data_IF_510632222914
#
_entry.id   IF_510632222914
#
_cell.length_a   1.000
_cell.length_b   1.000
_cell.length_c   1.000
_cell.angle_alpha   90.00
_cell.angle_beta   90.00
_cell.angle_gamma   90.00
#
_symmetry.space_group_name_H-M   'P 1'
#
loop_
_entity.id
_entity.type
_entity.pdbx_description
1 polymer ?
#
# COMPACT_ATOMS: atom_id res chain seq x y z
N UNK A 1 -40.08 -44.64 -7.87
CA UNK A 1 -38.75 -44.71 -7.63
C UNK A 1 -37.57 -44.69 -8.66
N UNK A 2 -36.59 -43.44 -8.93
CA UNK A 2 -35.78 -43.35 -9.85
C UNK A 2 -34.70 -41.69 -9.07
N UNK A 3 -33.96 -41.89 -8.48
CA UNK A 3 -32.52 -40.70 -8.60
C UNK A 3 -32.53 -39.82 -8.60
N UNK A 4 -32.43 -38.98 -7.83
CA UNK A 4 -30.98 -38.61 -7.11
C UNK A 4 -30.19 -37.58 -8.02
N UNK A 5 -30.12 -36.26 -7.62
CA UNK A 5 -28.85 -35.34 -7.28
C UNK A 5 -27.94 -34.46 -8.61
N UNK A 6 -28.35 -33.14 -8.33
CA UNK A 6 -27.09 -32.19 -7.63
C UNK A 6 -27.97 -31.14 -8.18
N UNK A 7 -27.94 -30.19 -6.95
CA UNK A 7 -27.15 -28.66 -6.68
C UNK A 7 -26.48 -28.50 -7.95
N UNK A 8 -26.08 -27.66 -8.58
CA UNK A 8 -25.39 -26.32 -8.88
C UNK A 8 -26.29 -24.97 -8.89
N UNK A 9 -25.93 -24.14 -7.87
CA UNK A 9 -26.80 -23.00 -8.16
C UNK A 9 -25.66 -22.36 -9.21
N UNK A 10 -26.05 -22.17 -10.26
CA UNK A 10 -25.28 -20.73 -11.26
C UNK A 10 -25.31 -19.62 -10.66
N UNK A 11 -24.77 -19.51 -9.80
CA UNK A 11 -24.30 -17.88 -8.87
C UNK A 11 -24.02 -17.17 -11.10
N UNK A 12 -24.89 -17.09 -11.37
CA UNK A 12 -24.30 -15.27 -12.50
C UNK A 12 -24.72 -14.19 -11.73
N UNK A 13 -23.42 -13.86 -10.38
CA UNK A 13 -23.33 -12.83 -9.79
C UNK A 13 -22.68 -11.79 -11.15
N UNK A 14 -23.39 -11.17 -11.24
CA UNK A 14 -23.06 -9.42 -11.88
C UNK A 14 -21.34 -9.19 -11.51
N UNK A 15 -20.53 -9.71 -13.15
CA UNK A 15 -19.84 -8.68 -13.27
C UNK A 15 -19.89 -7.05 -13.21
N UNK A 16 -20.13 -6.51 -12.29
CA UNK A 16 -20.75 -4.95 -12.95
C UNK A 16 -18.51 -4.66 -13.00
N UNK A 17 -18.09 -4.25 -13.93
CA UNK A 17 -16.82 -3.60 -13.82
C UNK A 17 -16.94 -2.86 -13.04
N UNK A 18 -15.81 -3.22 -12.19
CA UNK A 18 -15.61 -2.42 -10.53
C UNK A 18 -14.82 -2.25 -11.91
N UNK A 19 -15.49 -0.27 -12.35
CA UNK A 19 -14.76 1.16 -11.57
C UNK A 19 -13.85 1.18 -10.20
N UNK A 20 -12.61 0.56 -10.55
CA UNK A 20 -11.89 0.88 -9.52
C UNK A 20 -11.76 2.58 -9.77
N UNK A 21 -12.70 3.30 -8.99
CA UNK A 21 -13.38 4.87 -9.10
C UNK A 21 -11.37 4.98 -8.54
N UNK A 22 -10.93 5.78 -9.21
CA UNK A 22 -9.18 6.95 -8.74
C UNK A 22 -9.98 7.09 -7.34
N UNK A 23 -9.99 6.42 -6.16
CA UNK A 23 -9.65 7.16 -5.35
C UNK A 23 -9.17 8.14 -5.05
N UNK A 24 -9.47 9.52 -5.26
CA UNK A 24 -9.28 10.57 -5.11
C UNK A 24 -7.94 10.37 -4.35
N UNK A 25 -6.52 10.33 -4.60
CA UNK A 25 -5.39 10.50 -3.69
C UNK A 25 -5.35 12.24 -3.13
N UNK A 26 -5.76 12.26 -1.69
CA UNK A 26 -6.29 13.27 -0.99
C UNK A 26 -4.62 13.98 -1.22
N UNK A 27 -4.65 14.99 -1.67
CA UNK A 27 -3.52 15.84 -2.18
C UNK A 27 -2.63 15.39 -1.07
N UNK A 28 -0.85 15.09 -0.82
CA UNK A 28 -0.13 15.42 -0.18
C UNK A 28 0.05 16.50 0.28
N UNK A 29 -0.22 17.01 0.96
CA UNK A 29 -0.06 18.67 1.27
C UNK A 29 1.32 18.68 2.54
N UNK A 30 1.52 17.40 3.16
CA UNK A 30 2.53 17.41 4.22
C UNK A 30 3.18 16.19 4.26
N UNK A 31 4.58 16.79 4.52
CA UNK A 31 5.41 15.42 4.39
C UNK A 31 4.94 14.60 5.76
N UNK A 32 4.42 14.50 7.17
CA UNK A 32 3.11 14.15 7.90
C UNK A 32 2.61 13.28 6.98
N UNK A 33 1.71 13.28 5.90
CA UNK A 33 0.67 12.75 4.90
C UNK A 33 1.66 11.73 4.29
N UNK A 34 2.38 12.33 3.55
CA UNK A 34 3.67 11.34 2.82
C UNK A 34 4.24 10.41 3.78
N UNK A 35 4.80 10.77 4.88
CA UNK A 35 5.23 9.74 5.79
C UNK A 35 3.98 8.62 6.26
N UNK A 36 2.79 8.98 6.58
CA UNK A 36 1.49 8.19 6.68
C UNK A 36 1.50 7.59 5.88
N UNK A 37 1.25 7.24 4.54
CA UNK A 37 1.11 6.93 3.46
C UNK A 37 2.32 5.48 3.21
N UNK A 38 3.27 6.30 3.47
CA UNK A 38 4.61 5.25 3.46
C UNK A 38 4.67 4.19 4.47
N UNK A 39 3.97 4.57 5.42
CA UNK A 39 4.17 3.44 6.73
C UNK A 39 2.78 2.57 6.35
N UNK A 40 2.13 3.08 5.83
CA UNK A 40 0.75 2.23 5.09
C UNK A 40 1.57 1.17 4.24
N UNK A 41 2.14 1.63 3.63
CA UNK A 41 2.89 0.53 2.42
C UNK A 41 3.78 -0.41 2.54
N UNK A 42 4.50 0.49 3.54
CA UNK A 42 5.45 -0.36 4.60
C UNK A 42 5.25 -1.82 5.24
N UNK A 43 3.84 -1.10 5.85
CA UNK A 43 3.16 -2.61 6.55
C UNK A 43 2.40 -3.76 5.74
N UNK A 44 1.88 -3.11 4.43
CA UNK A 44 1.52 -3.90 3.64
C UNK A 44 2.66 -4.66 2.75
N UNK A 45 3.55 -3.99 2.97
CA UNK A 45 4.60 -5.23 2.45
C UNK A 45 5.99 -5.87 2.66
N UNK A 46 5.56 -5.66 4.13
CA UNK A 46 5.90 -7.06 5.22
C UNK A 46 5.53 -7.06 6.58
N UNK A 47 5.00 -8.25 6.62
CA UNK A 47 4.01 -8.36 7.59
C UNK A 47 4.93 -9.21 8.89
N UNK A 48 4.82 -7.93 9.97
CA UNK A 48 5.17 -7.86 10.84
C UNK A 48 6.43 -6.46 11.52
N UNK A 49 6.06 -5.60 10.14
CA UNK A 49 6.67 -4.42 10.52
C UNK A 49 6.80 -3.89 11.73
N UNK A 50 7.72 -3.46 12.09
CA UNK A 50 8.32 -2.77 12.89
C UNK A 50 9.16 -1.62 12.79
N UNK A 51 8.77 -0.23 13.00
CA UNK A 51 9.12 1.06 12.03
C UNK A 51 10.19 1.56 13.17
N UNK A 52 11.72 1.56 12.50
CA UNK A 52 12.72 1.65 13.11
C UNK A 52 12.88 3.32 13.50
N UNK A 53 13.00 4.10 14.80
CA UNK A 53 12.91 5.00 14.89
C UNK A 53 13.51 6.43 13.99
N UNK A 54 14.59 5.97 12.50
CA UNK A 54 15.16 6.93 12.14
C UNK A 54 14.07 6.62 10.76
N UNK A 55 13.53 7.43 10.67
CA UNK A 55 12.82 8.39 9.00
C UNK A 55 13.04 9.41 8.98
N UNK A 56 14.02 9.36 7.29
CA UNK A 56 14.57 10.42 7.01
C UNK A 56 13.71 10.50 5.95
N UNK A 57 13.39 12.38 6.04
CA UNK A 57 12.24 12.84 4.51
C UNK A 57 13.11 13.74 3.87
N UNK A 58 13.32 13.88 2.59
CA UNK A 58 13.80 15.21 1.41
C UNK A 58 12.67 15.39 0.47
N UNK A 59 12.36 16.79 0.44
CA UNK A 59 11.28 16.89 -0.79
C UNK A 59 12.08 17.13 -1.70
N UNK A 60 11.96 17.12 -3.05
CA UNK A 60 12.64 17.26 -4.11
C UNK A 60 11.70 17.52 -5.34
N UNK A 61 11.39 19.06 -5.76
CA UNK A 61 10.44 19.08 -6.64
C UNK A 61 9.07 18.59 -6.77
N UNK A 62 8.35 18.44 -5.43
CA UNK A 62 7.02 18.23 -5.22
C UNK A 62 7.44 16.88 -5.00
N UNK A 63 8.40 15.93 -4.76
CA UNK A 63 7.95 14.81 -4.36
C UNK A 63 8.79 14.26 -3.06
N UNK A 64 8.51 13.77 -1.99
CA UNK A 64 8.86 13.10 -0.90
C UNK A 64 9.68 12.10 -0.90
N UNK A 65 10.50 12.21 -1.14
CA UNK A 65 11.95 10.91 -0.89
C UNK A 65 12.08 10.83 0.45
N UNK A 66 11.19 9.63 1.25
CA UNK A 66 10.71 9.03 2.42
C UNK A 66 11.99 8.14 2.99
N UNK A 67 12.98 8.11 3.04
CA UNK A 67 13.99 6.62 3.60
C UNK A 67 13.31 6.13 4.69
N UNK A 68 13.28 5.10 5.54
CA UNK A 68 12.76 4.31 6.41
C UNK A 68 13.70 3.12 6.87
N UNK A 69 13.60 2.75 7.61
CA UNK A 69 14.38 1.37 8.55
C UNK A 69 13.27 0.57 8.87
N UNK A 70 13.16 -0.45 7.87
CA UNK A 70 12.12 -1.28 8.38
C UNK A 70 12.80 -2.57 9.24
N UNK A 71 11.55 -3.31 10.26
CA UNK A 71 12.97 -4.46 10.87
C UNK A 71 11.91 -4.80 10.93
N UNK A 72 11.70 -6.07 10.24
CA UNK A 72 10.83 -7.48 11.26
C UNK A 72 11.54 -8.10 12.03
N UNK A 73 10.91 -9.60 12.19
CA UNK A 73 11.77 -10.59 12.85
C UNK A 73 12.92 -10.95 12.60
N UNK A 74 13.16 -11.51 10.87
CA UNK A 74 13.63 -12.06 10.17
C UNK A 74 14.52 -11.24 9.67
N UNK A 75 14.88 -10.09 9.39
CA UNK A 75 15.72 -9.13 8.90
C UNK A 75 15.60 -7.59 9.07
N UNK A 76 16.75 -6.95 9.16
CA UNK A 76 16.46 -5.41 9.10
C UNK A 76 16.77 -4.80 7.55
N UNK A 77 15.54 -3.81 7.32
CA UNK A 77 15.55 -3.16 5.69
C UNK A 77 16.07 -2.01 5.85
N UNK A 78 16.46 -1.39 4.78
CA UNK A 78 15.90 -0.29 4.12
C UNK A 78 15.32 -0.01 3.83
N UNK A 79 14.39 0.72 3.46
CA UNK A 79 13.06 0.93 2.39
C UNK A 79 13.08 2.27 2.09
N UNK A 80 13.18 2.53 0.83
CA UNK A 80 13.02 4.13 0.02
C UNK A 80 11.46 4.10 -0.48
N UNK A 81 10.82 5.09 -0.18
CA UNK A 81 9.33 5.43 -0.63
C UNK A 81 9.42 6.99 -1.05
N UNK A 82 8.99 7.04 -2.50
CA UNK A 82 8.89 8.18 -2.57
C UNK A 82 7.41 8.40 -3.13
N UNK A 83 6.83 9.73 -2.19
CA UNK A 83 5.38 10.07 -2.42
C UNK A 83 5.38 11.51 -3.36
N UNK A 84 4.61 10.97 -4.37
CA UNK A 84 4.53 12.47 -5.03
C UNK A 84 3.30 13.37 -4.68
N UNK A 85 3.40 15.01 -4.80
CA UNK A 85 1.88 15.40 -4.18
C UNK A 85 0.65 14.80 -4.99
N UNK A 86 0.11 14.34 -6.04
CA UNK A 86 -0.81 13.64 -6.32
C UNK A 86 -1.37 12.47 -5.32
N UNK A 87 -0.17 11.88 -4.79
CA UNK A 87 -0.49 10.77 -3.67
C UNK A 87 -0.12 9.38 -4.34
N UNK A 88 0.44 9.82 -5.60
CA UNK A 88 1.31 8.55 -6.20
C UNK A 88 2.48 8.01 -5.14
N UNK A 89 2.18 6.84 -4.52
CA UNK A 89 3.55 5.98 -3.76
C UNK A 89 4.51 5.14 -4.67
N UNK A 90 5.50 5.45 -4.36
CA UNK A 90 6.08 4.34 -4.95
C UNK A 90 7.51 3.92 -4.09
N UNK A 91 7.32 2.41 -4.01
CA UNK A 91 7.93 1.50 -2.64
C UNK A 91 8.85 0.79 -3.26
N UNK A 92 10.19 1.01 -2.59
CA UNK A 92 11.27 0.16 -2.83
C UNK A 92 11.98 -0.65 -1.90
N UNK A 93 12.75 -1.83 -1.74
CA UNK A 93 13.61 -2.27 -0.94
C UNK A 93 15.22 -1.63 -1.48
N UNK A 94 16.22 -1.59 -0.57
CA UNK A 94 16.70 -1.41 -1.21
C UNK A 94 18.19 -2.02 -0.12
#
# INVERSE_FOLDING_TARGET
MKYLTKLTATTALLMSPMMLGTANAAEVDSAGQAIGLCKEKAQLAHPGYKLSKSTKIKQTRGVYKITMRVVTEDERLKTICEVTKDGEVTYSKV
#
